data_IF_601618551072
#
_entry.id   IF_601618551072
#
_cell.length_a   1.000
_cell.length_b   1.000
_cell.length_c   1.000
_cell.angle_alpha   90.00
_cell.angle_beta   90.00
_cell.angle_gamma   90.00
#
_symmetry.space_group_name_H-M   'P 1'
#
loop_
_entity.id
_entity.type
_entity.pdbx_description
1 polymer ?
#
# COMPACT_ATOMS: atom_id res chain seq x y z
N UNK A 1 -25.32 0.70 -15.85
CA UNK A 1 -24.21 0.00 -15.37
C UNK A 1 -24.39 -1.21 -15.45
N UNK A 2 -23.72 -2.22 -15.81
CA UNK A 2 -24.47 -3.34 -15.45
C UNK A 2 -23.64 -4.04 -14.51
N UNK A 3 -24.09 -5.16 -14.05
CA UNK A 3 -23.67 -6.13 -12.49
C UNK A 3 -22.36 -7.00 -12.75
N UNK A 4 -21.80 -7.58 -14.03
CA UNK A 4 -20.58 -7.45 -14.34
C UNK A 4 -19.42 -6.31 -14.02
N UNK A 5 -20.15 -5.23 -15.04
CA UNK A 5 -18.95 -4.18 -14.68
C UNK A 5 -18.55 -3.67 -13.48
N UNK A 6 -19.19 -3.75 -12.98
CA UNK A 6 -19.11 -3.56 -10.92
C UNK A 6 -18.50 -4.28 -10.57
N UNK A 7 -18.19 -5.43 -10.69
CA UNK A 7 -17.51 -6.69 -10.10
C UNK A 7 -16.05 -6.44 -10.89
N UNK A 8 -15.80 -6.80 -12.33
CA UNK A 8 -14.46 -6.50 -12.99
C UNK A 8 -14.16 -5.14 -12.12
N UNK A 9 -14.58 -4.51 -11.90
CA UNK A 9 -14.17 -2.99 -11.38
C UNK A 9 -13.77 -2.81 -9.83
N UNK A 10 -14.24 -3.59 -9.02
CA UNK A 10 -14.36 -4.21 -7.74
C UNK A 10 -12.76 -5.15 -7.68
N UNK A 11 -12.70 -6.19 -8.53
CA UNK A 11 -11.84 -7.00 -9.03
C UNK A 11 -10.85 -6.13 -9.09
N UNK A 12 -10.66 -5.29 -9.79
CA UNK A 12 -9.29 -4.44 -10.57
C UNK A 12 -9.05 -3.61 -8.97
N UNK A 13 -9.76 -2.93 -8.50
CA UNK A 13 -9.49 -1.87 -7.33
C UNK A 13 -8.88 -3.12 -6.22
N UNK A 14 -9.64 -4.58 -5.69
CA UNK A 14 -8.83 -5.30 -5.27
C UNK A 14 -7.30 -5.69 -5.57
N UNK A 15 -7.12 -5.71 -6.70
CA UNK A 15 -5.91 -6.44 -7.20
C UNK A 15 -4.95 -5.26 -7.18
N UNK A 16 -5.47 -3.97 -7.42
CA UNK A 16 -4.76 -2.69 -6.97
C UNK A 16 -4.44 -2.24 -5.42
N UNK A 17 -5.12 -2.51 -4.72
CA UNK A 17 -5.31 -2.71 -3.34
C UNK A 17 -3.79 -3.87 -2.58
N UNK A 18 -3.93 -4.79 -3.11
CA UNK A 18 -2.70 -6.20 -3.13
C UNK A 18 -1.61 -5.71 -3.40
N UNK A 19 -1.54 -5.45 -5.07
CA UNK A 19 0.01 -4.65 -5.44
C UNK A 19 0.09 -3.48 -4.36
N UNK A 20 -0.58 -2.64 -4.26
CA UNK A 20 -0.33 -0.99 -3.11
C UNK A 20 0.25 -2.04 -1.89
N UNK A 21 0.00 -3.08 -1.22
CA UNK A 21 0.06 -3.78 0.27
C UNK A 21 1.84 -4.39 -0.33
N UNK A 22 2.30 -4.53 -1.51
CA UNK A 22 2.90 -5.58 -1.73
C UNK A 22 4.38 -4.68 -1.82
N UNK A 23 4.16 -3.11 -2.57
CA UNK A 23 5.39 -2.00 -2.65
C UNK A 23 5.51 -1.60 -1.08
N UNK A 24 3.88 -1.13 -0.31
CA UNK A 24 4.31 -0.42 0.45
C UNK A 24 4.81 -1.81 1.65
N UNK A 25 5.28 -3.32 1.56
CA UNK A 25 5.88 -4.13 2.24
C UNK A 25 7.68 -3.93 2.40
N UNK A 26 7.68 -3.36 0.82
CA UNK A 26 8.83 -3.03 0.29
C UNK A 26 9.72 -1.71 0.59
N UNK A 27 8.92 -0.86 0.58
CA UNK A 27 9.50 0.21 1.10
C UNK A 27 9.71 0.06 2.72
N UNK A 28 8.88 -0.39 3.67
CA UNK A 28 8.76 -0.57 4.97
C UNK A 28 10.01 -1.55 5.41
N UNK A 29 10.73 -2.10 4.76
CA UNK A 29 11.77 -3.12 4.88
C UNK A 29 13.02 -1.69 4.52
N UNK A 30 12.80 -1.08 3.48
CA UNK A 30 14.00 -0.41 3.33
C UNK A 30 13.82 1.16 4.22
N UNK A 31 12.67 1.23 4.64
CA UNK A 31 12.70 1.85 6.14
C UNK A 31 13.54 1.72 7.48
N UNK A 32 13.01 0.38 7.57
CA UNK A 32 13.47 -0.32 8.58
C UNK A 32 15.05 -0.58 8.01
N UNK A 33 15.64 -1.10 7.23
CA UNK A 33 16.88 -1.45 7.27
C UNK A 33 17.71 0.27 7.18
N UNK A 34 16.98 1.21 6.96
CA UNK A 34 17.83 2.29 6.56
C UNK A 34 18.06 3.05 8.07
N UNK A 35 16.55 3.23 9.02
CA UNK A 35 16.63 3.20 10.40
C UNK A 35 17.82 2.39 11.04
N UNK A 36 17.66 1.74 10.95
CA UNK A 36 18.93 0.33 11.52
C UNK A 36 20.47 0.64 11.23
N UNK A 37 20.31 1.10 9.78
CA UNK A 37 22.03 1.68 10.31
C UNK A 37 22.34 3.64 9.86
N UNK A 38 21.22 4.16 10.63
CA UNK A 38 21.01 5.53 10.99
C UNK A 38 21.63 5.61 12.12
N UNK A 39 20.76 4.69 13.46
CA UNK A 39 21.02 4.70 14.71
C UNK A 39 21.81 3.52 15.50
N UNK A 40 22.34 2.42 14.50
CA UNK A 40 22.96 1.67 15.12
C UNK A 40 24.54 1.36 14.11
N UNK A 41 24.16 1.97 12.93
CA UNK A 41 25.44 1.82 12.30
C UNK A 41 26.63 2.66 12.46
N UNK A 42 27.37 1.96 11.90
CA UNK A 42 29.47 2.27 11.94
C UNK A 42 29.11 3.40 10.92
N UNK A 43 30.19 4.66 10.95
CA UNK A 43 30.26 5.54 10.55
C UNK A 43 31.31 5.34 9.75
N UNK A 44 31.48 5.56 8.18
CA UNK A 44 29.90 6.23 7.57
C UNK A 44 29.06 5.03 7.30
N UNK A 45 27.78 5.54 7.34
CA UNK A 45 26.86 4.47 7.40
C UNK A 45 26.59 3.87 5.70
N UNK A 46 26.52 2.57 5.83
CA UNK A 46 25.90 2.11 4.72
C UNK A 46 24.91 2.18 4.11
N UNK A 47 24.46 2.94 3.27
CA UNK A 47 23.43 2.52 2.53
C UNK A 47 22.77 2.13 1.44
N UNK A 48 22.41 0.47 1.08
CA UNK A 48 22.58 -0.27 -0.27
C UNK A 48 23.92 0.09 -0.89
N UNK A 49 25.09 -0.11 -0.13
CA UNK A 49 26.38 -0.45 -0.82
C UNK A 49 26.69 1.17 -1.22
N UNK A 50 26.24 2.53 -0.17
CA UNK A 50 26.59 3.51 -0.36
C UNK A 50 27.27 3.98 0.68
N UNK A 51 28.72 4.40 1.22
CA UNK A 51 28.90 5.11 2.61
C UNK A 51 28.13 6.52 2.16
N UNK A 52 27.30 7.04 3.61
CA UNK A 52 27.17 8.45 3.33
C UNK A 52 27.11 8.36 4.90
N UNK A 53 27.01 9.72 5.15
CA UNK A 53 27.25 10.52 6.36
C UNK A 53 25.68 10.16 6.62
N UNK A 54 25.42 10.52 8.59
CA UNK A 54 24.36 9.68 9.02
C UNK A 54 23.24 11.06 8.63
N UNK A 55 22.65 12.29 8.18
CA UNK A 55 22.42 12.96 7.99
C UNK A 55 21.54 13.04 6.66
N UNK A 56 22.42 12.41 5.63
CA UNK A 56 21.82 12.14 4.30
C UNK A 56 21.70 10.78 4.71
N UNK A 57 21.86 9.90 5.07
CA UNK A 57 21.02 8.35 5.53
C UNK A 57 19.83 8.43 6.79
N UNK A 58 19.48 9.66 7.09
CA UNK A 58 18.87 9.50 7.54
C UNK A 58 17.50 10.23 6.92
N UNK A 59 17.90 11.22 6.14
CA UNK A 59 16.95 11.76 4.61
C UNK A 59 16.64 10.94 3.95
N UNK A 60 17.73 9.58 3.21
CA UNK A 60 16.89 8.56 2.55
C UNK A 60 15.87 7.98 3.10
N UNK A 61 16.06 7.57 4.31
CA UNK A 61 15.42 6.78 5.55
C UNK A 61 14.06 7.58 5.75
N UNK A 62 14.02 9.02 5.88
CA UNK A 62 12.62 9.71 5.95
C UNK A 62 11.85 9.78 4.55
N UNK A 63 12.69 9.34 3.43
CA UNK A 63 12.23 9.59 2.05
C UNK A 63 11.02 8.04 2.16
N UNK A 64 11.95 6.94 2.15
CA UNK A 64 11.20 5.54 2.31
C UNK A 64 9.85 5.84 3.48
N UNK A 65 10.05 6.26 4.59
CA UNK A 65 8.86 6.59 5.09
C UNK A 65 7.81 7.24 4.27
N UNK A 66 8.31 8.52 3.91
CA UNK A 66 6.56 9.56 2.91
C UNK A 66 6.33 8.46 2.02
N UNK A 67 7.13 7.75 1.06
CA UNK A 67 6.73 6.78 0.25
C UNK A 67 5.63 5.86 0.99
N UNK A 68 5.82 5.05 1.67
CA UNK A 68 5.20 4.31 2.42
C UNK A 68 3.83 4.58 2.72
N UNK A 69 3.94 6.36 3.96
CA UNK A 69 2.69 6.90 3.95
C UNK A 69 1.85 7.00 2.79
N UNK A 70 2.53 7.89 1.76
CA UNK A 70 1.64 7.89 0.22
C UNK A 70 1.30 6.34 0.06
N UNK A 71 1.68 5.47 0.07
CA UNK A 71 0.64 4.19 -0.58
C UNK A 71 -0.27 4.04 0.52
N UNK A 72 -0.34 3.72 1.89
CA UNK A 72 -1.33 3.75 3.09
C UNK A 72 -2.61 5.29 2.38
N UNK A 73 -2.28 6.05 1.90
CA UNK A 73 -3.16 7.34 1.54
C UNK A 73 -3.93 6.54 0.28
N UNK A 74 -3.03 6.04 -0.43
CA UNK A 74 -3.53 5.58 -1.46
C UNK A 74 -4.35 4.29 -1.60
N UNK A 75 -4.19 4.33 -0.92
CA UNK A 75 -5.13 2.47 -0.35
C UNK A 75 -5.91 2.75 0.39
N UNK A 76 -6.02 3.94 1.32
CA UNK A 76 -7.47 4.30 1.88
C UNK A 76 -8.35 4.84 0.53
N UNK A 77 -7.96 6.01 -0.22
CA UNK A 77 -8.41 5.95 -1.81
C UNK A 77 -9.12 4.76 -2.33
N UNK A 78 -8.59 3.61 -2.66
CA UNK A 78 -9.20 2.24 -3.30
C UNK A 78 -10.53 1.92 -2.35
N UNK A 79 -9.95 2.24 -1.31
CA UNK A 79 -10.88 1.46 -0.08
C UNK A 79 -12.20 2.46 -0.72
N UNK A 80 -12.18 3.82 -0.40
CA UNK A 80 -13.39 4.49 -0.36
C UNK A 80 -14.10 4.24 -1.70
N UNK A 81 -13.14 3.98 -3.02
CA UNK A 81 -13.74 4.11 -4.25
C UNK A 81 -14.81 2.52 -4.02
N UNK A 82 -14.03 1.68 -3.78
CA UNK A 82 -14.62 0.32 -3.39
C UNK A 82 -16.44 0.42 -3.09
N UNK A 83 -15.97 1.35 -1.67
CA UNK A 83 -17.56 1.07 -1.01
C UNK A 83 -18.14 2.37 -1.44
N UNK A 84 -17.88 2.88 -2.36
CA UNK A 84 -18.91 3.68 -3.11
C UNK A 84 -19.63 2.67 -3.99
N UNK A 85 -19.19 2.04 -4.57
CA UNK A 85 -19.21 0.87 -5.75
C UNK A 85 -20.18 -0.32 -4.90
N UNK A 86 -19.71 -0.90 -3.84
CA UNK A 86 -20.54 -1.49 -2.87
C UNK A 86 -21.79 -1.00 -2.97
N UNK A 87 -21.48 0.33 -2.14
CA UNK A 87 -22.98 1.14 -2.18
C UNK A 87 -24.36 0.74 -3.39
N UNK A 88 -23.70 0.64 -4.16
CA UNK A 88 -24.45 0.75 -5.57
C UNK A 88 -25.08 -0.42 -5.86
N UNK A 89 -24.83 -1.70 -5.13
CA UNK A 89 -25.35 -2.95 -5.33
C UNK A 89 -25.80 -3.21 -4.00
N UNK A 90 -26.70 -2.51 -3.23
CA UNK A 90 -27.47 -2.81 -2.06
C UNK A 90 -28.65 -3.49 -2.25
N UNK A 91 -29.08 -4.10 -2.10
CA UNK A 91 -30.81 -4.72 -2.38
C UNK A 91 -30.25 -5.65 -3.17
N UNK A 92 -28.83 -6.28 -4.10
CA UNK A 92 -28.93 -7.23 -4.86
C UNK A 92 -28.16 -8.72 -3.84
N UNK A 93 -29.05 -9.70 -4.68
CA UNK A 93 -28.63 -11.14 -4.29
C UNK A 93 -27.07 -11.45 -4.67
N UNK A 94 -26.16 -10.84 -3.89
CA UNK A 94 -25.06 -11.63 -3.99
C UNK A 94 -24.33 -12.92 -3.95
N UNK A 95 -23.64 -13.35 -4.84
CA UNK A 95 -23.26 -15.25 -5.14
C UNK A 95 -22.06 -15.11 -3.90
N UNK A 96 -21.57 -16.26 -3.55
CA UNK A 96 -20.68 -16.14 -2.25
C UNK A 96 -18.96 -15.17 -3.21
N UNK A 97 -18.65 -15.55 -4.52
CA UNK A 97 -17.52 -14.93 -4.75
C UNK A 97 -17.82 -13.43 -4.66
N UNK A 98 -18.99 -13.00 -4.92
CA UNK A 98 -19.20 -11.26 -4.52
C UNK A 98 -18.72 -11.22 -3.10
N UNK A 99 -20.07 -11.70 -3.08
CA UNK A 99 -19.73 -11.28 -1.06
C UNK A 99 -18.01 -11.49 -0.28
N UNK A 100 -17.79 -12.51 -0.78
CA UNK A 100 -15.70 -12.29 -0.59
C UNK A 100 -14.87 -11.24 -1.00
N UNK A 101 -15.28 -10.81 -2.44
CA UNK A 101 -14.80 -9.83 -3.07
C UNK A 101 -15.12 -8.37 -2.45
N UNK A 102 -16.53 -8.36 -1.65
CA UNK A 102 -16.50 -7.40 -0.88
C UNK A 102 -16.19 -7.26 0.66
N UNK A 103 -15.90 -8.12 1.07
CA UNK A 103 -14.90 -8.43 2.47
C UNK A 103 -13.52 -7.91 2.09
N UNK A 104 -13.40 -7.73 1.12
CA UNK A 104 -11.61 -7.16 1.17
C UNK A 104 -12.05 -5.77 1.07
N UNK A 105 -13.03 -5.29 1.41
CA UNK A 105 -13.00 -3.52 1.25
C UNK A 105 -13.22 -3.47 2.79
N UNK A 106 -14.02 -4.13 3.36
CA UNK A 106 -14.00 -4.61 5.29
C UNK A 106 -12.97 -4.11 5.63
#
# INVERSE_FOLDING_TARGET
MNRDDVFVRLGGLVSQMRWMNRLQLIFDMLMFYGAWQVFFGAQPAMLFGVAMDRGNAGIVTMLFAIISWSFSGIRGNYRRQGLVLISTLKGMKLSEEESNLVRQFK
#
